data_IF_821486204004
#
_entry.id   IF_821486204004
#
_cell.length_a   1.000
_cell.length_b   1.000
_cell.length_c   1.000
_cell.angle_alpha   90.00
_cell.angle_beta   90.00
_cell.angle_gamma   90.00
#
_symmetry.space_group_name_H-M   'P 1'
#
loop_
_entity.id
_entity.type
_entity.pdbx_description
1 polymer ?
#
# COMPACT_ATOMS: atom_id res chain seq x y z
N UNK A 1 -11.53 2.67 8.30
CA UNK A 1 -10.86 2.91 6.64
C UNK A 1 -9.97 3.46 5.97
N UNK A 2 -9.03 3.04 5.58
CA UNK A 2 -8.03 4.01 5.99
C UNK A 2 -7.53 4.22 3.99
N UNK A 3 -7.45 5.42 3.27
CA UNK A 3 -6.97 5.29 1.97
C UNK A 3 -6.13 6.55 1.55
N UNK A 4 -4.74 6.33 1.51
CA UNK A 4 -3.30 6.99 1.55
C UNK A 4 -3.64 6.98 -0.38
N UNK A 5 -2.91 8.67 -0.42
CA UNK A 5 -2.77 8.35 -2.07
C UNK A 5 -1.37 8.96 -2.61
N UNK A 6 -0.83 7.85 -3.72
CA UNK A 6 0.13 8.56 -4.08
C UNK A 6 1.28 8.16 -3.65
N UNK A 7 1.76 7.37 -3.66
CA UNK A 7 3.20 6.75 -2.59
C UNK A 7 4.28 7.36 -3.89
N UNK A 8 5.04 7.75 -3.48
CA UNK A 8 6.16 8.12 -5.01
C UNK A 8 7.47 8.00 -3.84
N UNK A 9 8.65 7.41 -4.77
CA UNK A 9 10.02 7.53 -3.54
C UNK A 9 10.32 9.09 -3.66
N UNK A 10 11.15 8.81 -2.46
CA UNK A 10 11.65 10.19 -1.80
C UNK A 10 13.01 9.83 -1.14
N UNK A 11 13.69 10.87 -1.08
CA UNK A 11 14.75 11.35 -0.17
C UNK A 11 13.81 10.74 1.69
N UNK A 12 15.21 10.49 2.72
CA UNK A 12 15.10 10.00 3.75
C UNK A 12 14.86 12.04 4.36
N UNK A 13 13.71 11.29 5.25
CA UNK A 13 13.97 12.94 6.12
C UNK A 13 13.73 12.48 7.04
N UNK A 14 14.43 11.82 8.09
CA UNK A 14 15.13 11.78 9.45
C UNK A 14 16.63 10.83 8.81
N UNK A 15 17.21 11.00 10.80
CA UNK A 15 18.33 10.69 10.73
C UNK A 15 18.27 9.50 10.58
N UNK A 16 17.91 8.45 11.21
CA UNK A 16 16.98 7.31 11.54
C UNK A 16 17.03 6.52 9.95
N UNK A 17 15.86 7.01 9.16
CA UNK A 17 16.04 6.65 7.80
C UNK A 17 17.41 7.61 6.83
N UNK A 18 17.87 8.26 7.41
CA UNK A 18 19.28 8.28 6.29
C UNK A 18 20.27 7.00 6.59
N UNK A 19 20.49 6.73 7.96
CA UNK A 19 21.04 5.44 8.57
C UNK A 19 20.92 4.28 7.43
N UNK A 20 19.40 3.94 7.88
CA UNK A 20 18.35 2.70 7.02
C UNK A 20 18.83 2.95 5.58
N UNK A 21 18.79 4.10 4.95
CA UNK A 21 18.92 4.34 3.56
C UNK A 21 20.58 3.70 3.05
N UNK A 22 21.34 4.20 3.49
CA UNK A 22 22.86 4.42 3.93
C UNK A 22 23.67 2.81 3.89
N UNK A 23 23.09 1.91 5.68
CA UNK A 23 23.25 0.98 5.72
C UNK A 23 22.98 -0.43 5.03
N UNK A 24 21.52 -0.31 4.75
CA UNK A 24 20.76 -1.35 4.50
C UNK A 24 20.05 -1.01 2.84
N UNK A 25 20.26 0.29 2.70
CA UNK A 25 19.71 0.54 0.78
C UNK A 25 18.00 0.41 0.89
N UNK A 26 17.50 0.77 1.91
CA UNK A 26 16.17 1.04 2.40
C UNK A 26 15.44 2.10 1.59
N UNK A 27 14.29 1.94 0.67
CA UNK A 27 13.95 3.01 0.24
C UNK A 27 12.82 3.63 0.60
N UNK A 28 12.41 4.92 0.10
CA UNK A 28 11.57 5.20 1.28
C UNK A 28 10.42 5.67 0.28
N UNK A 29 9.17 5.54 0.91
CA UNK A 29 8.02 6.05 -0.07
C UNK A 29 7.47 7.25 0.60
N UNK A 30 6.45 8.31 0.06
CA UNK A 30 6.11 9.38 0.67
C UNK A 30 4.84 9.35 -0.32
N UNK A 31 3.51 9.73 0.67
CA UNK A 31 2.23 10.11 -0.31
C UNK A 31 1.89 11.29 -0.58
N UNK A 32 1.29 11.60 -0.86
CA UNK A 32 0.86 13.40 -1.53
C UNK A 32 0.92 14.11 -0.55
N UNK A 33 0.25 13.72 0.99
CA UNK A 33 0.27 14.54 1.98
C UNK A 33 1.45 14.20 2.65
N UNK A 34 2.36 13.74 2.56
CA UNK A 34 3.84 13.82 3.12
C UNK A 34 3.90 12.05 4.11
N UNK A 35 2.93 11.22 4.11
CA UNK A 35 3.37 10.31 5.03
C UNK A 35 3.99 9.27 4.32
N UNK A 36 5.22 8.49 5.32
CA UNK A 36 5.83 7.44 4.59
C UNK A 36 5.26 6.13 4.80
N UNK A 37 5.82 5.50 4.12
CA UNK A 37 4.86 4.00 3.89
C UNK A 37 5.12 3.21 5.29
N UNK A 38 6.46 2.94 5.62
CA UNK A 38 6.22 2.19 6.62
C UNK A 38 5.86 2.87 7.68
N UNK A 39 5.83 3.52 8.27
CA UNK A 39 4.83 4.40 9.50
C UNK A 39 3.74 4.18 9.10
N UNK A 40 2.90 4.41 7.96
CA UNK A 40 1.66 4.49 7.46
C UNK A 40 0.95 2.82 7.90
N UNK A 41 1.63 2.08 7.47
CA UNK A 41 1.28 0.81 8.13
C UNK A 41 0.67 0.57 9.06
N UNK A 42 0.89 1.22 10.53
CA UNK A 42 0.47 1.16 11.14
C UNK A 42 -1.28 1.99 11.53
N UNK A 43 -1.25 2.53 10.85
CA UNK A 43 -2.66 2.90 10.55
C UNK A 43 -3.50 2.12 10.32
N UNK A 44 -3.70 0.79 9.23
CA UNK A 44 -4.37 -0.46 9.24
C UNK A 44 -4.49 -1.24 9.75
N UNK A 45 -6.11 -1.73 9.46
CA UNK A 45 -6.74 -2.22 10.73
C UNK A 45 -6.34 -4.11 10.51
N UNK A 46 -6.08 -4.67 11.62
CA UNK A 46 -5.86 -6.16 11.32
C UNK A 46 -6.40 -7.21 10.38
N UNK A 47 -8.26 -6.70 10.46
CA UNK A 47 -8.93 -7.62 9.98
C UNK A 47 -9.32 -6.80 8.81
N UNK A 48 -9.08 -5.96 8.06
CA UNK A 48 -9.48 -5.63 6.52
C UNK A 48 -8.77 -5.99 5.39
N UNK A 49 -9.56 -6.41 4.40
CA UNK A 49 -8.49 -6.21 3.51
C UNK A 49 -7.60 -5.29 2.96
N UNK A 50 -6.53 -5.05 2.19
CA UNK A 50 -5.54 -4.01 2.17
C UNK A 50 -5.44 -4.66 0.25
N UNK A 51 -5.34 -3.21 -0.21
CA UNK A 51 -4.68 -3.15 -1.81
C UNK A 51 -4.16 -2.24 -2.24
N UNK A 52 -3.25 -1.95 -2.93
CA UNK A 52 -2.41 -1.02 -3.82
C UNK A 52 -3.44 -1.14 -5.33
N UNK A 53 -3.58 0.17 -5.71
CA UNK A 53 -3.95 0.79 -6.90
C UNK A 53 -3.56 1.92 -7.77
N UNK A 54 -3.24 1.78 -8.98
CA UNK A 54 -2.51 3.02 -9.81
C UNK A 54 -3.50 4.01 -10.29
N UNK A 55 -3.16 4.84 -10.89
CA UNK A 55 -3.61 6.60 -11.52
C UNK A 55 -5.11 6.03 -11.92
N UNK A 56 -5.35 4.93 -12.31
CA UNK A 56 -6.34 4.55 -13.39
C UNK A 56 -7.52 4.02 -12.55
N UNK A 57 -7.19 3.53 -10.99
CA UNK A 57 -8.09 2.46 -10.11
C UNK A 57 -8.11 1.18 -10.42
N UNK A 58 -6.95 0.90 -10.99
CA UNK A 58 -6.66 -0.42 -11.24
C UNK A 58 -6.40 -1.14 -9.95
N UNK A 59 -6.99 -1.88 -9.63
CA UNK A 59 -6.28 -3.00 -8.39
C UNK A 59 -4.90 -3.67 -8.68
N UNK A 60 -3.86 -3.61 -8.64
CA UNK A 60 -2.55 -4.44 -8.84
C UNK A 60 -2.15 -4.75 -7.63
N UNK A 61 -2.60 -5.20 -6.35
CA UNK A 61 -1.91 -6.34 -5.27
C UNK A 61 -2.75 -5.79 -3.98
N UNK A 62 -3.18 -7.26 -3.68
CA UNK A 62 -4.16 -7.26 -2.41
C UNK A 62 -4.10 -8.33 -1.48
N UNK A 63 -4.29 -7.81 -0.10
CA UNK A 63 -3.26 -8.49 0.96
C UNK A 63 -4.08 -8.69 2.00
N UNK A 64 -4.14 -9.68 3.49
CA UNK A 64 -4.51 -8.56 4.71
C UNK A 64 -3.10 -8.32 5.42
N UNK A 65 -1.82 -8.73 5.22
CA UNK A 65 -0.82 -8.15 5.69
C UNK A 65 -0.65 -6.50 5.07
N UNK A 66 -0.95 -5.49 5.54
CA UNK A 66 -0.01 -4.46 4.86
C UNK A 66 1.18 -4.26 4.51
N UNK A 67 2.28 -5.30 5.46
CA UNK A 67 3.74 -5.05 4.71
C UNK A 67 4.12 -6.26 3.83
N UNK A 68 2.47 -7.08 2.87
CA UNK A 68 3.17 -7.46 1.96
C UNK A 68 3.13 -6.46 0.70
N UNK A 69 2.85 -5.39 1.23
CA UNK A 69 2.09 -4.35 -0.24
C UNK A 69 3.55 -3.29 -0.75
N UNK A 70 4.03 -2.92 -1.99
CA UNK A 70 5.00 -2.26 -2.33
C UNK A 70 4.66 -0.83 -2.92
N UNK A 71 3.56 -0.27 -2.47
CA UNK A 71 2.88 1.06 -3.41
C UNK A 71 3.83 1.92 -3.97
N UNK A 72 5.11 1.57 -4.84
CA UNK A 72 5.30 2.60 -5.39
C UNK A 72 4.46 3.17 -7.31
N UNK A 73 4.25 4.21 -7.09
CA UNK A 73 3.43 5.55 -7.98
C UNK A 73 2.19 4.79 -7.40
N UNK A 74 1.99 3.87 -6.45
CA UNK A 74 0.29 3.25 -6.45
C UNK A 74 -0.38 3.77 -4.89
N UNK A 75 -1.53 4.04 -4.85
CA UNK A 75 -2.60 4.28 -3.63
C UNK A 75 -2.63 3.20 -3.02
N UNK A 76 -2.83 3.34 -1.59
CA UNK A 76 -3.35 1.52 -0.46
C UNK A 76 -4.77 2.23 0.02
N UNK A 77 -5.43 1.11 0.20
CA UNK A 77 -6.64 1.71 0.68
C UNK A 77 -7.01 0.08 1.32
N UNK A 78 -8.02 0.13 2.66
CA UNK A 78 -8.45 -1.20 3.27
C UNK A 78 -10.43 -0.86 2.80
N UNK A 79 -10.48 -1.76 3.02
CA UNK A 79 -12.06 -2.28 3.20
C UNK A 79 -12.25 -3.38 4.10
N UNK A 80 -13.17 -3.36 4.94
CA UNK A 80 -14.39 -4.75 5.56
C UNK A 80 -13.94 -5.92 4.81
N UNK A 81 -13.59 -7.11 5.46
CA UNK A 81 -13.24 -8.20 4.88
C UNK A 81 -15.26 -8.56 4.57
N UNK A 82 -15.67 -8.70 4.18
CA UNK A 82 -16.82 -8.66 4.08
C UNK A 82 -17.18 -9.58 2.25
N UNK A 83 -18.04 -10.35 2.20
CA UNK A 83 -18.24 -11.24 0.85
C UNK A 83 -18.70 -10.32 -0.09
N UNK A 84 -18.96 -8.95 0.02
CA UNK A 84 -19.48 -7.96 -0.96
C UNK A 84 -17.75 -7.57 -1.53
N UNK A 85 -17.14 -7.02 -0.83
CA UNK A 85 -16.01 -6.27 -0.75
C UNK A 85 -15.04 -7.73 -1.83
N UNK A 86 -15.19 -8.66 -1.02
CA UNK A 86 -14.34 -9.70 -1.85
C UNK A 86 -14.54 -9.62 -3.58
N UNK A 87 -16.07 -9.53 -3.51
CA UNK A 87 -16.49 -9.78 -5.07
C UNK A 87 -16.40 -8.26 -6.06
N UNK A 88 -16.31 -6.97 -5.38
CA UNK A 88 -16.04 -6.21 -6.01
C UNK A 88 -14.34 -6.00 -6.17
N UNK A 89 -13.83 -6.31 -5.28
CA UNK A 89 -12.13 -6.35 -5.25
C UNK A 89 -12.06 -7.35 -6.65
N UNK A 90 -12.34 -8.11 -6.62
CA UNK A 90 -12.10 -9.56 -7.80
C UNK A 90 -12.92 -8.76 -8.99
N UNK A 91 -13.58 -7.79 -9.16
CA UNK A 91 -13.91 -7.30 -10.74
C UNK A 91 -13.09 -5.93 -10.82
N UNK A 92 -12.48 -5.43 -9.71
CA UNK A 92 -11.83 -3.91 -9.65
C UNK A 92 -10.50 -4.62 -10.30
N UNK A 93 -9.80 -5.82 -10.01
CA UNK A 93 -8.20 -6.10 -10.09
C UNK A 93 -8.06 -6.66 -11.65
N UNK A 94 -9.45 -6.18 -12.54
CA UNK A 94 -8.89 -5.97 -14.18
C UNK A 94 -8.40 -7.38 -14.38
N UNK A 95 -9.05 -8.58 -14.28
CA UNK A 95 -9.00 -9.91 -15.27
C UNK A 95 -7.71 -11.00 -15.17
N UNK A 96 -7.16 -9.83 -14.41
CA UNK A 96 -5.47 -10.71 -14.42
C UNK A 96 -5.58 -11.18 -13.22
N UNK A 97 -5.68 -12.66 -12.61
CA UNK A 97 -5.44 -13.10 -10.89
C UNK A 97 -3.78 -12.83 -10.80
N UNK A 98 -3.76 -11.89 -9.66
CA UNK A 98 -2.58 -11.62 -9.17
C UNK A 98 -2.90 -13.29 -7.79
N UNK A 99 -2.28 -14.12 -8.19
CA UNK A 99 -2.18 -15.35 -7.27
C UNK A 99 -1.71 -14.83 -6.17
N UNK A 100 -2.17 -14.73 -4.75
CA UNK A 100 -1.54 -14.58 -4.29
C UNK A 100 -2.34 -15.28 -2.90
N UNK A 101 -3.10 -16.31 -2.90
CA UNK A 101 -3.60 -16.60 -1.39
C UNK A 101 -2.02 -17.26 -0.30
#
# INVERSE_FOLDING_TARGET
>A
MVNIKNFTPGNPKTPEQLELANKHRVLFLFSEDGQEWYEAQKQFAADTIKFSYDSDGVIRSISRDVSALWPVNMSVAEVADTTANREWISAAAGGLMVRTL
#
